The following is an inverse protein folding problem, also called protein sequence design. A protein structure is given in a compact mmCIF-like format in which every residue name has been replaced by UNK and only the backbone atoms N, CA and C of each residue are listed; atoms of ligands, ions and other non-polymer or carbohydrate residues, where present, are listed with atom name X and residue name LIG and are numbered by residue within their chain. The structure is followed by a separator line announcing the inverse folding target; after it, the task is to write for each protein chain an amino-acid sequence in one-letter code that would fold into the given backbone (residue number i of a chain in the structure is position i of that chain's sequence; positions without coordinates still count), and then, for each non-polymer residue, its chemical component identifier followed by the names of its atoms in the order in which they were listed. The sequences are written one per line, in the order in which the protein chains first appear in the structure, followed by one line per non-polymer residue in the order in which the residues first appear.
data_IF_973563774459
#
_entry.id   IF_973563774459
#
_cell.length_a   1.000
_cell.length_b   1.000
_cell.length_c   1.000
_cell.angle_alpha   90.00
_cell.angle_beta   90.00
_cell.angle_gamma   90.00
#
_symmetry.space_group_name_H-M   'P 1'
#
loop_
_entity.id
_entity.type
_entity.pdbx_description
1 polymer ?
#
# COMPACT_ATOMS: atom_id res chain seq x y z
N UNK A 1 -14.82 26.46 -6.15
CA UNK A 1 -14.97 27.02 -4.95
C UNK A 1 -14.15 26.29 -3.58
N UNK A 2 -13.03 25.73 -4.11
CA UNK A 2 -11.97 25.30 -2.83
C UNK A 2 -11.44 26.68 -2.41
N UNK A 3 -10.83 27.92 -3.64
CA UNK A 3 -10.40 28.57 -3.36
C UNK A 3 -11.45 29.98 -2.14
N UNK A 4 -12.64 30.00 -2.49
CA UNK A 4 -13.43 31.16 -2.00
C UNK A 4 -13.77 30.59 -0.57
N UNK A 5 -13.41 29.50 -0.01
CA UNK A 5 -13.86 28.59 1.75
C UNK A 5 -12.72 29.59 1.96
N UNK A 6 -10.80 29.43 1.14
CA UNK A 6 -9.65 29.77 2.25
C UNK A 6 -10.24 31.70 2.48
N UNK A 7 -11.00 32.16 2.12
CA UNK A 7 -11.11 33.43 1.72
C UNK A 7 -11.61 33.86 2.89
N UNK A 8 -13.21 33.57 3.42
CA UNK A 8 -13.67 33.21 4.16
C UNK A 8 -13.53 32.89 5.58
N UNK A 9 -12.36 32.18 5.84
CA UNK A 9 -11.61 31.71 6.89
C UNK A 9 -10.69 32.77 7.19
N UNK A 10 -10.05 33.31 6.51
CA UNK A 10 -9.35 34.88 6.50
C UNK A 10 -10.12 36.27 6.87
N UNK A 11 -10.92 35.98 6.47
CA UNK A 11 -11.85 37.07 6.88
C UNK A 11 -13.06 37.22 7.98
N UNK A 12 -12.83 36.02 8.59
CA UNK A 12 -13.28 35.64 10.51
C UNK A 12 -12.54 36.03 11.31
N UNK A 13 -11.47 36.32 10.52
CA UNK A 13 -9.80 36.46 11.77
C UNK A 13 -9.75 38.02 11.91
N UNK A 14 -9.96 38.62 10.78
CA UNK A 14 -10.08 40.03 10.42
C UNK A 14 -11.62 40.92 11.82
N UNK A 15 -12.32 40.02 11.66
CA UNK A 15 -13.69 40.71 11.61
C UNK A 15 -13.71 40.81 13.58
N UNK A 16 -12.88 39.32 13.93
CA UNK A 16 -12.44 38.94 15.23
C UNK A 16 -11.44 40.47 16.01
N UNK A 17 -11.01 40.93 15.42
CA UNK A 17 -9.71 41.86 16.01
C UNK A 17 -10.56 43.35 15.90
N UNK A 18 -11.36 43.71 15.64
CA UNK A 18 -11.92 44.80 15.63
C UNK A 18 -13.22 44.97 16.85
N UNK A 19 -13.81 43.77 17.61
CA UNK A 19 -15.34 44.15 18.14
C UNK A 19 -14.48 45.09 19.48
N UNK A 20 -15.02 45.29 19.61
CA UNK A 20 -15.33 46.58 21.10
C UNK A 20 -15.19 45.73 22.75
N UNK A 21 -14.43 46.23 23.27
CA UNK A 21 -14.27 45.31 24.34
C UNK A 21 -14.89 45.51 25.86
N UNK A 22 -15.81 45.87 25.31
CA UNK A 22 -16.76 46.72 26.94
C UNK A 22 -18.10 46.05 27.44
N UNK A 23 -18.34 44.45 27.12
CA UNK A 23 -18.81 43.51 27.49
C UNK A 23 -18.12 42.37 27.68
N UNK A 24 -17.38 41.81 28.97
CA UNK A 24 -16.63 40.69 28.56
C UNK A 24 -17.25 39.41 28.91
N UNK A 25 -18.38 39.38 29.55
CA UNK A 25 -19.40 38.41 29.28
C UNK A 25 -19.56 37.10 28.02
N UNK A 26 -20.10 38.20 26.96
CA UNK A 26 -20.63 38.18 25.23
C UNK A 26 -19.10 37.94 24.39
N UNK A 27 -18.27 38.24 24.51
CA UNK A 27 -17.58 38.17 23.99
C UNK A 27 -16.77 36.90 24.34
N UNK A 28 -16.84 36.40 25.75
CA UNK A 28 -15.57 35.22 26.15
C UNK A 28 -16.73 33.96 25.34
N UNK A 29 -17.63 33.90 25.56
CA UNK A 29 -18.44 32.71 24.54
C UNK A 29 -18.30 32.62 23.19
N UNK A 30 -18.29 33.72 22.77
CA UNK A 30 -17.92 34.11 21.19
C UNK A 30 -16.42 33.45 21.17
N UNK A 31 -15.88 33.59 21.67
CA UNK A 31 -13.83 33.26 21.62
C UNK A 31 -13.82 31.52 22.12
N UNK A 32 -14.79 31.00 23.35
CA UNK A 32 -14.63 29.60 23.42
C UNK A 32 -15.04 29.01 22.39
N UNK A 33 -16.45 29.67 21.64
CA UNK A 33 -17.21 28.86 20.86
C UNK A 33 -16.14 28.99 19.06
N UNK A 34 -15.35 30.01 18.97
CA UNK A 34 -14.55 29.78 17.66
C UNK A 34 -13.47 28.84 18.02
N UNK A 35 -12.92 28.31 19.06
CA UNK A 35 -11.75 27.41 19.47
C UNK A 35 -12.43 25.99 19.51
N UNK A 36 -13.54 25.82 19.66
CA UNK A 36 -14.44 24.63 19.73
C UNK A 36 -14.42 24.55 18.26
N UNK A 37 -15.07 25.31 17.64
CA UNK A 37 -15.08 25.13 15.87
C UNK A 37 -13.42 24.91 15.61
N UNK A 38 -12.83 25.18 15.47
CA UNK A 38 -11.20 24.94 15.16
C UNK A 38 -10.61 23.63 15.83
N UNK A 39 -10.72 23.35 16.60
CA UNK A 39 -10.71 22.00 17.39
C UNK A 39 -11.38 21.05 16.95
N UNK A 40 -12.81 21.06 15.85
CA UNK A 40 -14.00 20.42 15.72
C UNK A 40 -12.96 19.77 14.02
N UNK A 41 -12.72 21.34 13.26
CA UNK A 41 -12.17 21.19 12.13
C UNK A 41 -11.07 20.86 12.01
N UNK A 42 -10.13 20.78 12.77
CA UNK A 42 -9.04 20.17 13.42
C UNK A 42 -9.17 18.70 13.31
N UNK A 43 -10.33 17.93 14.43
CA UNK A 43 -10.82 16.52 14.66
C UNK A 43 -10.95 15.96 13.11
N UNK A 44 -12.30 16.29 12.51
CA UNK A 44 -12.84 16.07 11.41
C UNK A 44 -11.53 16.20 9.82
N UNK A 45 -10.56 16.61 10.22
CA UNK A 45 -9.65 16.90 9.02
C UNK A 45 -9.14 15.64 9.14
N UNK A 46 -8.26 15.31 10.72
CA UNK A 46 -7.66 13.96 10.83
C UNK A 46 -8.36 12.71 10.90
N UNK A 47 -9.31 12.91 11.29
CA UNK A 47 -10.44 11.60 11.42
C UNK A 47 -10.33 11.29 9.37
N UNK A 48 -10.85 11.94 8.67
CA UNK A 48 -10.90 12.50 6.93
C UNK A 48 -10.11 11.44 6.49
N UNK A 49 -8.46 12.18 7.29
CA UNK A 49 -7.17 11.84 6.63
C UNK A 49 -6.76 10.30 6.65
N UNK A 50 -7.30 10.08 8.12
CA UNK A 50 -7.00 8.63 8.44
C UNK A 50 -7.69 7.86 7.83
N UNK A 51 -9.14 7.89 7.75
CA UNK A 51 -9.92 7.23 6.89
C UNK A 51 -9.52 6.91 5.51
N UNK A 52 -9.08 8.09 5.01
CA UNK A 52 -8.89 7.85 3.22
C UNK A 52 -7.41 7.32 3.21
N UNK A 53 -6.62 7.66 3.99
CA UNK A 53 -5.19 6.70 4.15
C UNK A 53 -5.27 4.97 4.37
N UNK A 54 -5.98 4.74 5.34
CA UNK A 54 -6.56 3.34 5.15
C UNK A 54 -6.64 2.86 4.52
N UNK A 55 -8.34 3.54 3.64
CA UNK A 55 -8.79 2.45 2.67
C UNK A 55 -7.42 2.74 1.31
N UNK A 56 -7.14 3.93 1.09
CA UNK A 56 -6.31 4.16 0.12
C UNK A 56 -5.28 3.20 0.30
N UNK A 57 -4.48 2.56 1.34
CA UNK A 57 -3.38 2.04 1.81
C UNK A 57 -3.76 0.49 1.27
N UNK A 58 -4.95 -0.18 1.67
CA UNK A 58 -6.10 -1.50 1.33
C UNK A 58 -6.29 -1.63 -0.41
N UNK A 59 -6.77 -0.26 -0.89
CA UNK A 59 -6.68 -0.36 -2.41
C UNK A 59 -5.47 -0.53 -3.05
N UNK A 60 -4.33 0.48 -2.74
CA UNK A 60 -3.22 0.29 -3.24
C UNK A 60 -2.07 -1.00 -3.45
N UNK A 61 -2.38 -1.08 -2.18
CA UNK A 61 -1.62 -2.41 -2.34
C UNK A 61 -2.00 -4.04 -2.95
N UNK A 62 -3.44 -3.63 -2.62
CA UNK A 62 -4.25 -4.81 -3.80
C UNK A 62 -3.66 -5.12 -4.88
N UNK A 63 -3.96 -3.71 -5.73
CA UNK A 63 -3.63 -3.54 -6.78
C UNK A 63 -2.26 -3.88 -7.07
N UNK A 64 -1.31 -3.35 -6.32
CA UNK A 64 -0.08 -3.71 -6.94
C UNK A 64 0.19 -5.37 -6.47
N UNK A 65 -0.56 -5.82 -5.61
CA UNK A 65 -0.41 -7.33 -5.57
C UNK A 65 -0.80 -8.17 -6.96
N UNK A 66 -1.87 -7.63 -6.88
CA UNK A 66 -2.53 -8.20 -8.15
C UNK A 66 -2.06 -8.16 -9.66
N UNK A 67 -1.36 -6.93 -9.87
CA UNK A 67 -0.48 -6.72 -11.13
C UNK A 67 0.43 -7.70 -11.03
N UNK A 68 1.37 -7.79 -9.95
CA UNK A 68 2.59 -8.46 -9.95
C UNK A 68 1.96 -10.02 -9.58
N UNK A 69 1.41 -10.53 -9.26
CA UNK A 69 0.83 -11.89 -9.23
C UNK A 69 0.20 -12.38 -11.06
N UNK A 70 -0.44 -11.06 -11.42
CA UNK A 70 -0.52 -11.46 -13.10
C UNK A 70 0.50 -11.82 -14.16
N UNK A 71 1.70 -10.88 -13.38
CA UNK A 71 3.17 -10.74 -14.22
C UNK A 71 3.44 -11.74 -14.35
N UNK A 72 3.99 -12.28 -12.98
CA UNK A 72 4.29 -13.60 -12.39
C UNK A 72 3.59 -15.17 -13.24
N UNK A 73 2.41 -14.50 -13.09
CA UNK A 73 1.52 -15.88 -14.04
C UNK A 73 1.82 -15.89 -15.36
N UNK A 74 2.20 -14.98 -16.27
CA UNK A 74 1.98 -14.59 -17.19
C UNK A 74 3.42 -15.69 -18.02
N UNK A 75 4.43 -14.86 -16.74
CA UNK A 75 6.04 -15.64 -17.21
C UNK A 75 6.33 -17.16 -17.25
N UNK A 76 5.60 -17.72 -15.95
CA UNK A 76 5.52 -18.94 -15.59
C UNK A 76 4.22 -19.58 -16.85
N UNK A 77 3.23 -19.35 -16.84
CA UNK A 77 2.36 -20.12 -17.93
C UNK A 77 3.12 -19.95 -19.30
N UNK A 78 3.06 -19.04 -19.99
CA UNK A 78 4.41 -18.81 -21.36
C UNK A 78 5.59 -19.96 -21.10
N UNK A 79 5.95 -19.70 -19.85
CA UNK A 79 7.22 -21.39 -19.95
C UNK A 79 6.89 -22.02 -19.92
N UNK A 80 5.38 -22.65 -19.26
CA UNK A 80 4.72 -23.67 -19.73
C UNK A 80 4.25 -23.92 -20.81
N UNK A 81 3.62 -23.35 -21.75
CA UNK A 81 3.09 -23.52 -23.28
C UNK A 81 4.74 -23.52 -24.13
N UNK A 82 5.71 -22.53 -23.83
CA UNK A 82 6.88 -23.62 -24.83
C UNK A 82 7.60 -24.82 -24.79
N UNK A 83 7.35 -25.16 -23.32
CA UNK A 83 8.15 -26.34 -23.25
C UNK A 83 7.19 -27.09 -23.25
N UNK A 84 5.59 -27.39 -23.13
CA UNK A 84 4.54 -28.02 -23.70
C UNK A 84 5.18 -28.56 -25.48
N UNK A 85 5.13 -27.39 -25.86
CA UNK A 85 5.50 -27.45 -27.22
C UNK A 85 7.04 -28.26 -27.71
N UNK A 86 7.95 -27.83 -27.08
CA UNK A 86 9.17 -28.45 -27.04
C UNK A 86 9.16 -30.13 -26.44
N UNK A 87 8.04 -30.39 -25.48
CA UNK A 87 8.31 -32.08 -25.46
C UNK A 87 7.26 -32.36 -26.09
N UNK A 88 6.12 -31.60 -26.63
CA UNK A 88 5.51 -32.51 -27.86
C UNK A 88 6.28 -32.69 -28.85
N UNK A 89 6.81 -31.82 -29.76
CA UNK A 89 7.56 -31.59 -30.64
C UNK A 89 8.49 -33.48 -30.11
N UNK A 90 9.34 -33.26 -29.31
CA UNK A 90 10.66 -34.20 -28.67
C UNK A 90 10.06 -35.39 -28.86
N UNK A 91 8.60 -35.60 -28.55
CA UNK A 91 7.70 -37.37 -28.33
C UNK A 91 7.42 -37.52 -30.04
N UNK A 92 6.86 -36.35 -30.65
CA UNK A 92 6.65 -37.15 -32.51
C UNK A 92 8.09 -36.98 -32.88
N UNK A 93 9.29 -36.67 -32.69
CA UNK A 93 10.81 -37.24 -33.06
C UNK A 93 10.95 -38.60 -32.01
N UNK A 94 10.29 -39.00 -31.55
CA UNK A 94 10.56 -40.38 -30.74
C UNK A 94 11.26 -40.16 -29.79
N UNK A 95 11.83 -39.50 -29.31
CA UNK A 95 12.46 -38.90 -27.90
C UNK A 95 11.69 -39.03 -26.48
N UNK A 96 12.29 -39.82 -25.64
CA UNK A 96 12.14 -39.89 -23.85
C UNK A 96 12.48 -38.80 -23.40
N UNK A 97 11.27 -38.48 -23.29
CA UNK A 97 11.43 -37.00 -22.68
C UNK A 97 11.20 -36.78 -20.91
N UNK A 98 10.45 -37.41 -20.66
CA UNK A 98 9.64 -37.69 -19.39
C UNK A 98 10.30 -37.15 -18.30
N UNK A 99 11.69 -37.17 -18.21
CA UNK A 99 12.75 -36.31 -17.12
C UNK A 99 12.99 -35.11 -17.33
N UNK A 100 13.00 -34.15 -18.47
CA UNK A 100 13.20 -33.02 -18.79
C UNK A 100 11.59 -32.63 -18.46
N UNK A 101 10.26 -33.09 -18.76
CA UNK A 101 9.28 -33.19 -18.53
C UNK A 101 8.64 -32.61 -16.52
N UNK A 102 9.70 -33.65 -16.29
CA UNK A 102 8.95 -33.37 -14.84
C UNK A 102 9.65 -32.10 -14.07
N UNK A 103 11.37 -32.10 -14.61
CA UNK A 103 12.66 -31.29 -14.14
C UNK A 103 11.75 -29.81 -14.18
N UNK A 104 10.89 -29.87 -16.02
CA UNK A 104 10.41 -28.54 -15.85
C UNK A 104 9.30 -27.79 -15.27
N UNK A 105 8.68 -29.10 -14.99
CA UNK A 105 7.12 -28.99 -13.80
C UNK A 105 7.41 -28.53 -12.71
N UNK A 106 8.36 -29.29 -12.11
CA UNK A 106 8.88 -29.09 -10.80
C UNK A 106 8.91 -27.46 -10.25
N UNK A 107 9.90 -26.85 -11.22
CA UNK A 107 10.64 -25.76 -11.19
C UNK A 107 10.36 -24.41 -11.41
N UNK A 108 9.08 -24.97 -12.22
CA UNK A 108 8.30 -23.97 -12.25
C UNK A 108 7.39 -23.95 -11.70
N UNK A 109 6.48 -24.59 -11.03
CA UNK A 109 5.37 -24.77 -9.85
C UNK A 109 6.21 -24.26 -8.57
N UNK A 110 7.29 -24.86 -8.24
CA UNK A 110 8.07 -24.47 -6.97
C UNK A 110 8.40 -22.92 -6.92
N UNK A 111 9.18 -22.04 -8.18
CA UNK A 111 8.94 -20.94 -8.58
C UNK A 111 7.81 -20.35 -8.68
N UNK A 112 6.72 -20.49 -9.16
CA UNK A 112 5.35 -19.96 -8.65
C UNK A 112 4.68 -19.92 -7.05
N UNK A 113 5.05 -20.98 -6.84
CA UNK A 113 4.60 -20.38 -4.97
C UNK A 113 5.68 -19.72 -4.46
N UNK A 114 6.46 -19.76 -4.46
CA UNK A 114 7.60 -19.15 -3.71
C UNK A 114 7.89 -17.54 -4.25
N UNK A 115 7.81 -17.40 -5.26
CA UNK A 115 7.24 -15.78 -6.04
C UNK A 115 5.75 -15.26 -5.38
N UNK A 116 4.59 -16.13 -5.58
CA UNK A 116 3.32 -16.17 -4.37
C UNK A 116 4.14 -15.46 -3.01
N UNK A 117 4.59 -15.99 -2.32
CA UNK A 117 4.71 -16.17 -0.84
C UNK A 117 6.08 -14.54 -0.52
N UNK A 118 6.56 -14.08 -1.86
CA UNK A 118 7.18 -13.18 -1.84
C UNK A 118 6.89 -12.28 -1.71
N UNK A 119 5.68 -12.20 -2.70
CA UNK A 119 4.64 -11.02 -3.08
C UNK A 119 3.78 -10.86 -1.88
N UNK A 120 3.20 -12.00 -0.91
CA UNK A 120 2.68 -11.71 0.59
C UNK A 120 3.68 -10.92 1.25
N UNK A 121 5.01 -11.36 1.19
CA UNK A 121 5.51 -10.51 2.08
C UNK A 121 6.18 -9.24 1.68
N UNK A 122 6.28 -8.90 0.55
CA UNK A 122 6.59 -7.38 0.22
C UNK A 122 5.23 -6.79 0.55
N UNK A 123 3.81 -7.05 0.51
CA UNK A 123 2.10 -6.65 0.97
C UNK A 123 2.38 -6.52 2.71
N UNK A 124 2.63 -7.44 3.31
CA UNK A 124 2.59 -7.19 4.80
C UNK A 124 3.71 -6.67 5.09
N UNK A 125 5.06 -6.41 4.62
CA UNK A 125 5.84 -5.37 5.15
C UNK A 125 5.24 -3.59 4.53
N UNK A 126 4.45 -3.36 3.28
CA UNK A 126 3.71 -2.40 3.01
C UNK A 126 3.02 -1.97 4.58
N UNK A 127 1.82 -2.89 4.80
CA UNK A 127 1.35 -2.61 5.92
C UNK A 127 1.76 -2.31 7.14
N UNK A 128 2.96 -3.36 7.18
CA UNK A 128 3.82 -2.84 8.55
C UNK A 128 4.15 -1.79 8.91
N UNK A 129 4.63 -1.42 7.82
CA UNK A 129 5.30 0.41 7.51
C UNK A 129 4.39 1.07 7.81
N UNK A 130 3.20 1.21 7.60
CA UNK A 130 2.01 2.29 7.90
C UNK A 130 1.51 2.03 9.27
N UNK A 131 1.30 1.14 9.90
CA UNK A 131 1.03 0.97 11.75
C UNK A 131 1.27 1.92 12.28
N UNK A 132 2.35 2.16 12.60
CA UNK A 132 3.09 3.29 13.66
C UNK A 132 2.51 4.99 12.89
N UNK A 133 2.88 5.24 11.50
CA UNK A 133 2.21 6.38 11.28
C UNK A 133 0.63 6.74 11.44
N UNK A 134 0.13 5.64 11.52
CA UNK A 134 -1.48 5.93 11.51
C UNK A 134 -2.16 5.99 12.87
N UNK A 135 -0.90 4.87 13.68
CA UNK A 135 -1.26 4.84 15.36
C UNK A 135 -1.17 6.38 15.92
N UNK A 136 -0.38 6.78 14.85
CA UNK A 136 0.11 8.62 15.67
C UNK A 136 -0.57 9.77 15.53
N UNK A 137 -1.79 9.42 14.00
CA UNK A 137 -2.85 10.08 13.71
C UNK A 137 -3.80 10.10 14.28
N UNK A 138 -4.51 8.34 15.05
CA UNK A 138 -5.20 8.10 15.70
C UNK A 138 -5.17 8.72 17.59
N UNK A 139 -3.69 8.46 17.84
CA UNK A 139 -3.79 8.96 19.52
C UNK A 139 -3.77 10.36 19.22
N UNK A 140 -3.40 11.44 17.69
CA UNK A 140 -3.91 12.97 17.69
C UNK A 140 -4.94 13.34 18.25
N UNK A 141 -6.13 12.24 16.97
CA UNK A 141 -7.39 12.26 17.20
C UNK A 141 -7.97 12.30 18.72
N UNK A 142 -7.20 11.42 19.29
CA UNK A 142 -7.58 10.95 20.99
C UNK A 142 -7.80 12.31 21.68
N UNK A 143 -6.47 12.79 21.81
CA UNK A 143 -6.25 13.94 22.11
C UNK A 143 -7.24 15.23 22.23
N UNK A 144 -7.20 14.95 20.51
CA UNK A 144 -8.16 16.35 20.60
C UNK A 144 -9.70 16.24 21.11
N UNK A 145 -10.29 14.89 20.99
CA UNK A 145 -11.48 14.53 21.58
C UNK A 145 -11.62 15.14 22.96
N UNK A 146 -10.37 14.52 23.93
CA UNK A 146 -10.33 14.71 25.32
C UNK A 146 -10.20 16.18 25.54
N UNK A 147 -9.74 17.23 24.67
CA UNK A 147 -9.82 18.31 24.81
C UNK A 147 -11.01 19.21 24.77
N UNK A 148 -12.02 18.51 23.56
CA UNK A 148 -13.04 19.24 23.46
C UNK A 148 -14.63 19.02 24.24
N UNK A 149 -14.05 17.43 24.89
CA UNK A 149 -14.89 16.87 25.94
C UNK A 149 -14.70 17.67 27.68
N UNK A 150 -13.39 18.16 28.26
CA UNK A 150 -13.51 19.01 29.12
C UNK A 150 -13.39 20.54 28.53
N UNK A 151 -13.61 21.06 27.69
CA UNK A 151 -14.30 22.18 27.39
C UNK A 151 -15.76 22.36 27.82
N UNK A 152 -16.75 21.43 28.09
CA UNK A 152 -18.23 21.12 28.33
C UNK A 152 -18.07 21.94 30.00
N UNK A 153 -16.80 21.99 30.77
CA UNK A 153 -17.48 22.35 32.20
C UNK A 153 -17.62 23.87 32.18
N UNK A 154 -18.39 24.08 32.45
CA UNK A 154 -18.82 25.63 33.06
C UNK A 154 -18.09 26.75 34.16
N UNK A 155 -17.06 27.24 34.13
CA UNK A 155 -16.60 28.09 35.76
C UNK A 155 -16.29 29.27 34.72
N UNK A 156 -16.82 30.37 34.79
CA UNK A 156 -16.79 31.73 34.27
C UNK A 156 -14.58 31.98 34.20
N UNK A 157 -14.33 31.67 35.61
CA UNK A 157 -13.22 32.32 35.86
C UNK A 157 -12.20 31.19 35.49
N UNK A 158 -12.48 30.00 35.55
CA UNK A 158 -11.79 28.90 34.39
C UNK A 158 -11.56 29.39 33.19
N UNK A 159 -12.72 30.06 32.63
CA UNK A 159 -13.00 30.34 31.39
C UNK A 159 -12.10 31.21 30.27
N UNK A 160 -11.63 32.17 31.33
CA UNK A 160 -10.83 33.64 30.92
C UNK A 160 -9.43 32.56 31.13
N UNK A 161 -8.81 32.19 32.41
CA UNK A 161 -7.62 31.40 32.34
C UNK A 161 -7.32 30.79 31.25
N UNK A 162 -8.55 29.28 31.01
CA UNK A 162 -8.82 28.43 29.94
C UNK A 162 -8.22 29.05 28.35
N UNK A 163 -8.71 30.38 28.39
CA UNK A 163 -8.85 31.35 27.01
C UNK A 163 -7.41 30.99 26.16
N UNK A 164 -6.77 32.12 26.69
CA UNK A 164 -5.23 32.11 26.92
C UNK A 164 -4.36 31.05 26.65
N UNK A 165 -4.31 29.95 27.58
CA UNK A 165 -4.04 28.52 27.30
C UNK A 165 -4.90 27.78 25.77
N UNK A 166 -6.38 27.92 25.73
CA UNK A 166 -6.39 27.41 24.36
C UNK A 166 -6.34 27.70 23.32
N UNK A 167 -5.63 29.02 23.00
CA UNK A 167 -5.63 29.73 21.80
C UNK A 167 -4.08 28.57 21.85
N UNK A 168 -2.87 28.74 22.55
CA UNK A 168 -1.63 28.26 22.79
C UNK A 168 -1.66 26.54 22.39
N UNK A 169 -2.96 26.30 23.07
CA UNK A 169 -3.30 24.68 22.86
C UNK A 169 -3.89 24.48 21.38
N UNK A 170 -4.70 25.19 20.56
CA UNK A 170 -5.24 24.68 19.68
C UNK A 170 -3.79 25.32 18.51
N UNK A 171 -3.26 25.74 19.02
CA UNK A 171 -1.76 26.14 17.63
C UNK A 171 -1.21 25.33 17.57
N UNK A 172 -0.76 24.37 19.31
CA UNK A 172 -0.37 23.60 19.51
C UNK A 172 -0.58 22.07 18.74
N UNK A 173 -2.08 21.56 18.85
CA UNK A 173 -2.77 20.91 18.10
C UNK A 173 -2.65 21.41 16.91
N UNK A 174 -2.84 22.21 16.25
CA UNK A 174 -2.90 22.28 14.69
C UNK A 174 -1.41 21.98 14.43
N UNK A 175 -0.16 22.69 15.22
CA UNK A 175 0.93 22.25 14.53
C UNK A 175 1.03 20.37 14.99
N UNK A 176 0.39 19.73 15.84
CA UNK A 176 1.10 18.47 16.04
C UNK A 176 0.25 17.93 14.69
N UNK A 177 -1.22 17.61 14.75
CA UNK A 177 -1.50 17.78 13.38
C UNK A 177 -1.24 17.47 11.99
N UNK A 178 -0.57 18.93 12.10
CA UNK A 178 0.15 19.18 10.82
C UNK A 178 1.47 17.93 10.71
N UNK A 179 1.95 18.22 11.58
CA UNK A 179 3.29 16.98 11.85
C UNK A 179 3.29 15.79 11.38
N UNK A 180 2.25 14.89 12.16
CA UNK A 180 1.13 13.89 12.30
C UNK A 180 1.06 13.22 10.12
N UNK A 181 0.00 14.38 10.23
CA UNK A 181 0.18 14.58 8.78
C UNK A 181 0.69 13.90 7.48
N UNK A 182 1.73 15.24 7.72
CA UNK A 182 2.91 14.89 6.81
C UNK A 182 4.22 14.17 6.97
N UNK A 183 3.95 13.59 8.15
CA UNK A 183 4.78 12.56 8.65
C UNK A 183 4.06 11.14 8.35
N UNK A 184 2.92 10.62 8.38
CA UNK A 184 2.48 9.51 7.29
C UNK A 184 2.73 9.94 5.92
N UNK A 185 2.25 10.81 5.58
CA UNK A 185 1.83 11.16 3.77
C UNK A 185 3.50 10.43 3.60
N UNK A 186 4.63 11.10 3.65
CA UNK A 186 5.70 10.70 3.54
C UNK A 186 6.27 9.63 3.33
N UNK A 187 6.11 8.47 5.03
CA UNK A 187 5.86 7.28 4.95
C UNK A 187 5.05 6.82 4.32
N UNK A 188 3.63 7.10 3.92
CA UNK A 188 2.86 6.41 2.77
C UNK A 188 3.71 6.60 1.32
N UNK A 189 4.13 7.31 1.17
CA UNK A 189 5.05 7.19 -0.60
C UNK A 189 6.13 6.62 -0.07
N UNK A 190 7.06 6.86 0.47
CA UNK A 190 8.14 5.72 0.86
C UNK A 190 7.73 4.17 0.72
N UNK A 191 6.53 3.66 1.61
CA UNK A 191 5.80 2.63 1.96
C UNK A 191 5.34 2.03 0.25
N UNK A 192 4.87 2.75 -1.20
CA UNK A 192 4.22 2.34 -1.68
C UNK A 192 5.48 2.17 -2.97
N UNK A 193 6.75 2.85 -2.67
CA UNK A 193 8.12 3.24 -3.86
C UNK A 193 8.80 1.30 -3.12
N UNK A 194 8.73 1.33 -1.63
CA UNK A 194 9.50 0.29 -1.51
C UNK A 194 8.76 -1.13 -1.77
N UNK A 195 7.33 -0.89 -2.10
CA UNK A 195 6.65 -2.42 -2.41
C UNK A 195 7.16 -2.46 -3.97
N UNK A 196 6.67 -1.34 -4.20
CA UNK A 196 6.83 -1.31 -5.98
C UNK A 196 8.38 -1.92 -6.26
N UNK A 197 9.48 -1.71 -5.67
CA UNK A 197 10.62 -1.68 -5.80
C UNK A 197 10.82 -3.67 -5.37
N UNK A 198 10.28 -3.93 -4.21
CA UNK A 198 10.12 -5.29 -3.94
C UNK A 198 9.71 -5.80 -5.01
N UNK A 199 8.22 -5.81 -5.46
CA UNK A 199 7.43 -6.83 -6.70
C UNK A 199 8.10 -6.74 -7.79
N UNK A 200 8.82 -5.13 -8.30
CA UNK A 200 9.67 -4.86 -9.59
C UNK A 200 11.19 -6.63 -9.31
N UNK A 201 11.56 -6.79 -8.09
CA UNK A 201 12.51 -7.52 -8.03
C UNK A 201 11.95 -8.78 -8.70
N UNK A 202 10.91 -9.24 -7.84
CA UNK A 202 10.07 -10.69 -7.77
C UNK A 202 9.81 -10.89 -9.23
N UNK A 203 9.29 -10.29 -9.75
CA UNK A 203 8.67 -10.17 -11.55
C UNK A 203 9.77 -10.29 -12.53
N UNK A 204 10.93 -9.31 -11.99
CA UNK A 204 11.70 -9.88 -12.93
C UNK A 204 13.03 -11.12 -12.50
N UNK A 205 13.10 -11.18 -11.09
CA UNK A 205 13.38 -12.83 -10.97
C UNK A 205 13.02 -14.15 -11.83
N UNK A 206 11.72 -13.84 -11.18
CA UNK A 206 10.83 -14.79 -12.16
C UNK A 206 10.55 -14.84 -13.90
N UNK A 207 10.96 -13.66 -14.61
CA UNK A 207 11.09 -13.61 -15.72
C UNK A 207 12.53 -14.44 -16.39
N UNK A 208 13.44 -14.16 -15.63
CA UNK A 208 15.35 -14.74 -15.86
C UNK A 208 14.94 -16.15 -15.08
N UNK A 209 14.28 -16.40 -14.37
CA UNK A 209 14.05 -17.90 -14.13
C UNK A 209 13.59 -18.56 -14.97
N UNK A 210 12.66 -18.23 -15.69
CA UNK A 210 11.60 -18.59 -16.47
C UNK A 210 12.03 -19.10 -17.52
N UNK A 211 13.06 -18.26 -18.19
CA UNK A 211 13.66 -18.29 -19.29
C UNK A 211 15.27 -19.25 -19.11
N UNK A 212 15.37 -19.44 -17.81
CA UNK A 212 16.81 -20.43 -17.96
C UNK A 212 15.92 -21.64 -18.18
N UNK A 213 14.87 -21.40 -17.31
CA UNK A 213 14.30 -23.55 -17.10
C UNK A 213 14.40 -23.55 -18.32
N UNK A 214 13.34 -22.45 -19.59
CA UNK A 214 13.26 -23.15 -20.98
C UNK A 214 14.64 -23.20 -22.02
N UNK A 215 15.44 -22.78 -21.70
CA UNK A 215 17.15 -23.18 -21.80
C UNK A 215 17.27 -24.15 -21.74
N UNK A 216 17.13 -24.74 -20.40
CA UNK A 216 17.37 -25.61 -19.29
C UNK A 216 16.64 -26.92 -20.05
N UNK A 217 15.20 -27.10 -20.47
CA UNK A 217 14.77 -28.02 -20.97
C UNK A 217 14.59 -28.14 -22.60
N UNK A 218 15.03 -27.10 -22.94
CA UNK A 218 15.35 -27.53 -24.62
C UNK A 218 16.70 -28.42 -24.76
N UNK A 219 17.70 -28.02 -24.12
CA UNK A 219 19.03 -28.89 -23.52
C UNK A 219 18.96 -29.59 -23.52
N UNK A 220 18.34 -30.74 -22.52
CA UNK A 220 17.79 -31.33 -22.16
C UNK A 220 16.88 -32.45 -22.74
N UNK A 221 15.68 -31.79 -23.71
CA UNK A 221 15.70 -32.62 -25.16
C UNK A 221 16.47 -32.74 -26.51
N UNK A 222 17.51 -32.26 -26.29
CA UNK A 222 18.13 -31.90 -27.43
C UNK A 222 19.29 -33.66 -27.23
N UNK A 223 19.39 -33.55 -25.79
CA UNK A 223 20.54 -34.48 -25.64
C UNK A 223 19.48 -35.89 -25.58
N UNK A 224 18.07 -35.95 -25.27
CA UNK A 224 17.39 -37.44 -24.90
C UNK A 224 17.45 -38.34 -25.57
N UNK A 225 17.70 -39.37 -25.40
CA UNK A 225 18.10 -41.19 -26.00
C UNK A 225 16.31 -41.06 -27.09
N UNK A 226 16.64 -41.65 -28.57
CA UNK A 226 15.39 -42.30 -29.00
C UNK A 226 15.01 -43.44 -27.86
N UNK A 227 13.41 -43.36 -27.98
CA UNK A 227 12.74 -44.74 -27.35
C UNK A 227 13.22 -46.21 -28.52
N UNK A 228 13.79 -46.84 -27.35
CA UNK A 228 13.96 -48.28 -28.55
C UNK A 228 12.89 -48.79 -28.81
N UNK A 229 11.50 -48.08 -29.07
CA UNK A 229 10.52 -48.81 -29.91
C UNK A 229 10.51 -48.22 -31.21
N UNK A 230 10.98 -47.68 -31.80
CA UNK A 230 10.86 -47.22 -33.09
C UNK A 230 12.09 -47.77 -34.51
N UNK A 231 12.99 -48.80 -34.11
CA UNK A 231 13.88 -49.32 -34.60
C UNK A 231 13.30 -51.19 -35.14
N UNK A 232 11.87 -51.28 -35.06
CA UNK A 232 11.71 -52.46 -35.56
C UNK A 232 10.46 -52.63 -36.96
N UNK A 233 10.39 -51.99 -37.61
CA UNK A 233 9.98 -52.28 -39.16
C UNK A 233 10.96 -52.35 -40.73
N UNK A 234 11.91 -53.08 -40.42
CA UNK A 234 12.55 -52.80 -41.92
C UNK A 234 13.16 -54.71 -41.91
N UNK A 235 13.15 -55.40 -40.91
CA UNK A 235 13.91 -57.08 -41.37
C UNK A 235 12.40 -57.94 -41.54
N UNK A 236 11.49 -57.74 -42.72
CA UNK A 236 10.98 -58.98 -42.77
C UNK A 236 10.68 -58.84 -44.78
N UNK A 237 11.43 -58.74 -45.28
CA UNK A 237 11.61 -59.27 -46.98
C UNK A 237 12.42 -60.20 -47.14
N UNK A 238 13.49 -61.16 -47.05
CA UNK A 238 13.79 -61.92 -47.42
C UNK A 238 13.02 -63.71 -47.38
#
# INVERSE_FOLDING_TARGET
MRKVICILALLCTVYASKQDVLDPSRNLERLVNVQKIAAEVILNSLTLFENQTKTNLEIKLDELKLQALTEIWIYINGAHTNINEFINKAKEEGKNVEECQDYAKYNLETKNENAKNDVETCIKNGNTAMENPLANVANSIEVIIIILMKSRASTQSCVMRNLYLTQATLNRISSNANGVTATATVEYTKMIINVRSCLTKITADTNTFTSNVILSTSNCIRNAVENPKSTTAAESVV
#
